data_IF_884405084802
#
_entry.id   IF_884405084802
#
_cell.length_a   1.000
_cell.length_b   1.000
_cell.length_c   1.000
_cell.angle_alpha   90.00
_cell.angle_beta   90.00
_cell.angle_gamma   90.00
#
_symmetry.space_group_name_H-M   'P 1'
#
loop_
_entity.id
_entity.type
_entity.pdbx_description
1 polymer ?
#
# COMPACT_ATOMS: atom_id res chain seq x y z
N UNK A 1 13.85 20.21 -5.16
CA UNK A 1 13.47 19.41 -4.17
C UNK A 1 13.08 18.61 -4.48
N UNK A 2 13.58 17.07 -4.16
CA UNK A 2 13.42 15.97 -4.60
C UNK A 2 12.07 15.61 -4.05
N UNK A 3 11.12 15.17 -4.47
CA UNK A 3 9.85 14.75 -3.65
C UNK A 3 9.77 13.77 -2.84
N UNK A 4 9.09 13.78 -1.48
CA UNK A 4 9.74 12.71 -0.25
C UNK A 4 9.14 11.56 -0.58
N UNK A 5 10.28 10.85 -1.29
CA UNK A 5 9.63 9.43 -2.07
C UNK A 5 9.16 8.22 -0.90
N UNK A 6 8.92 8.72 0.61
CA UNK A 6 8.50 8.43 1.31
C UNK A 6 6.80 8.45 1.64
N UNK A 7 6.60 9.65 1.03
CA UNK A 7 4.97 9.81 0.64
C UNK A 7 5.04 10.38 -0.73
N UNK A 8 4.67 9.72 -1.73
CA UNK A 8 4.82 9.77 -3.22
C UNK A 8 3.77 10.21 -3.73
N UNK A 9 2.49 9.60 -2.71
CA UNK A 9 0.86 9.78 -2.68
C UNK A 9 0.31 11.39 -1.46
N UNK A 10 1.47 12.07 -1.08
CA UNK A 10 1.09 12.41 0.39
C UNK A 10 0.69 11.78 1.30
N UNK A 11 0.52 12.57 2.65
CA UNK A 11 0.16 11.75 3.67
C UNK A 11 -2.04 11.74 3.40
N UNK A 12 -2.45 10.69 4.58
CA UNK A 12 -4.00 10.75 4.79
C UNK A 12 -4.20 12.08 5.22
N UNK A 13 -5.39 12.85 4.56
CA UNK A 13 -6.04 14.16 5.19
C UNK A 13 -7.72 13.63 5.46
N UNK A 14 -8.29 13.67 6.98
CA UNK A 14 -9.38 12.97 7.05
C UNK A 14 -10.27 14.09 6.72
N UNK A 15 -11.50 13.61 5.92
CA UNK A 15 -12.53 14.42 5.59
C UNK A 15 -13.14 15.17 6.29
N UNK A 16 -13.89 15.94 6.45
CA UNK A 16 -14.47 16.76 7.56
C UNK A 16 -15.65 16.06 7.34
N UNK A 17 -16.79 15.13 6.94
CA UNK A 17 -17.39 14.86 6.91
C UNK A 17 -17.65 13.35 5.95
N UNK A 18 -18.38 12.50 6.43
CA UNK A 18 -17.95 10.81 5.95
C UNK A 18 -19.67 10.86 5.40
N UNK A 19 -19.78 10.28 4.38
CA UNK A 19 -21.30 9.57 3.88
C UNK A 19 -21.11 8.20 4.23
N UNK A 20 -22.35 7.61 4.16
CA UNK A 20 -22.47 6.37 3.63
C UNK A 20 -22.23 5.76 2.37
N UNK A 21 -21.96 6.12 1.32
CA UNK A 21 -21.38 6.15 -0.09
C UNK A 21 -19.85 6.09 -0.03
N UNK A 22 -19.43 6.93 0.86
CA UNK A 22 -17.77 7.25 0.95
C UNK A 22 -17.45 6.16 1.60
N UNK A 23 -18.31 5.22 2.79
CA UNK A 23 -17.79 3.85 3.66
C UNK A 23 -17.95 3.26 2.65
N UNK A 24 -19.31 2.71 2.07
CA UNK A 24 -19.27 1.65 0.73
C UNK A 24 -18.09 1.72 -0.31
N UNK A 25 -17.56 2.63 -0.57
CA UNK A 25 -16.34 2.76 -1.55
C UNK A 25 -14.68 2.36 -0.96
N UNK A 26 -15.09 2.43 0.45
CA UNK A 26 -13.74 2.20 1.13
C UNK A 26 -13.85 0.57 1.65
N UNK A 27 -15.08 0.26 1.78
CA UNK A 27 -15.23 -1.28 2.09
C UNK A 27 -14.86 -2.12 0.83
N UNK A 28 -15.28 -1.19 -0.52
CA UNK A 28 -14.66 -2.44 -1.71
C UNK A 28 -13.69 -2.23 -2.09
N UNK A 29 -12.63 -0.62 -1.55
CA UNK A 29 -11.55 -0.77 -1.93
C UNK A 29 -10.79 -1.83 -0.92
N UNK A 30 -10.77 -2.08 0.61
CA UNK A 30 -10.57 -2.46 0.88
C UNK A 30 -10.39 -4.31 0.56
N UNK A 31 -11.91 -4.70 0.18
CA UNK A 31 -12.19 -6.30 -0.02
C UNK A 31 -11.23 -6.10 -1.44
N UNK A 32 -10.84 -5.25 -2.82
CA UNK A 32 -9.95 -5.24 -3.53
C UNK A 32 -8.79 -5.65 -3.75
N UNK A 33 -8.31 -4.86 -2.50
CA UNK A 33 -6.49 -4.79 -1.99
C UNK A 33 -6.20 -5.84 -1.95
N UNK A 34 -6.72 -7.05 -1.58
CA UNK A 34 -5.43 -8.10 -1.45
C UNK A 34 -5.60 -8.95 -3.02
N UNK A 35 -6.47 -8.96 -3.75
CA UNK A 35 -6.55 -9.32 -5.31
C UNK A 35 -5.73 -8.24 -6.05
N UNK A 36 -5.72 -6.85 -6.24
CA UNK A 36 -4.80 -6.28 -6.82
C UNK A 36 -3.59 -6.20 -6.50
N UNK A 37 -2.97 -6.09 -5.07
CA UNK A 37 -1.45 -6.34 -4.45
C UNK A 37 -1.29 -7.90 -4.83
N UNK A 38 -1.72 -8.88 -5.09
CA UNK A 38 -1.44 -10.42 -6.00
C UNK A 38 -1.20 -10.12 -7.09
N UNK A 39 -2.35 -9.38 -7.80
CA UNK A 39 -1.66 -9.23 -9.71
C UNK A 39 -0.75 -8.39 -9.84
N UNK A 40 -0.17 -7.58 -8.94
CA UNK A 40 0.60 -6.51 -9.00
C UNK A 40 2.00 -6.59 -8.81
N UNK A 41 2.23 -7.95 -7.72
CA UNK A 41 3.23 -8.25 -7.54
C UNK A 41 3.79 -9.91 -7.83
N UNK A 42 3.02 -10.64 -8.52
CA UNK A 42 2.72 -11.92 -9.11
C UNK A 42 3.69 -12.28 -10.08
N UNK A 43 4.03 -11.20 -11.21
CA UNK A 43 5.15 -11.37 -12.32
C UNK A 43 6.74 -10.88 -11.84
N UNK A 44 6.85 -10.34 -10.56
CA UNK A 44 8.22 -10.09 -9.89
C UNK A 44 8.87 -11.46 -9.61
N UNK A 45 10.15 -11.07 -10.39
CA UNK A 45 11.24 -12.13 -9.62
C UNK A 45 11.37 -11.94 -8.43
N UNK A 46 12.23 -12.77 -8.32
CA UNK A 46 13.30 -12.74 -6.89
C UNK A 46 13.93 -11.00 -6.36
N UNK A 47 14.72 -11.35 -7.31
CA UNK A 47 15.88 -9.36 -7.22
C UNK A 47 14.44 -8.09 -7.76
N UNK A 48 13.23 -8.30 -8.37
CA UNK A 48 12.40 -7.37 -7.97
C UNK A 48 12.07 -6.96 -7.12
N UNK A 49 11.43 -8.46 -6.23
CA UNK A 49 11.10 -8.78 -4.80
C UNK A 49 12.19 -7.87 -3.75
N UNK A 50 12.98 -8.16 -4.14
CA UNK A 50 14.45 -7.58 -2.73
C UNK A 50 14.47 -6.84 -3.34
N UNK A 51 14.34 -5.71 -4.32
CA UNK A 51 14.52 -4.21 -4.56
C UNK A 51 13.40 -2.76 -3.65
N UNK A 52 14.53 -2.49 -3.12
CA UNK A 52 13.68 -1.42 -2.16
C UNK A 52 13.42 -0.17 -2.92
N UNK A 53 11.74 0.43 -2.52
CA UNK A 53 10.97 1.12 -3.13
C UNK A 53 11.40 2.17 -3.25
N UNK A 54 12.27 2.36 -2.11
CA UNK A 54 13.38 3.84 -2.46
C UNK A 54 15.02 3.97 -1.53
N UNK A 55 15.78 4.92 -1.53
CA UNK A 55 17.20 4.80 -1.15
C UNK A 55 16.89 4.27 0.65
N UNK A 56 17.71 3.54 0.98
CA UNK A 56 17.62 2.86 2.58
C UNK A 56 16.29 2.24 2.95
N UNK A 57 15.22 2.44 1.74
CA UNK A 57 13.90 2.20 2.47
C UNK A 57 13.77 0.01 2.23
N UNK A 58 12.37 -0.19 2.54
CA UNK A 58 12.01 -1.68 2.30
C UNK A 58 11.84 -2.24 1.06
N UNK A 59 12.47 -3.47 1.00
CA UNK A 59 12.12 -4.35 -0.06
C UNK A 59 10.86 -4.52 -0.42
N UNK A 60 10.19 -4.50 -1.78
CA UNK A 60 8.51 -5.22 -2.18
C UNK A 60 8.39 -5.68 -1.52
N UNK A 61 9.13 -6.99 -1.20
CA UNK A 61 8.82 -8.15 -0.30
C UNK A 61 8.87 -7.52 0.83
N UNK A 62 9.59 -6.87 2.16
CA UNK A 62 9.02 -6.68 3.05
C UNK A 62 7.97 -5.41 3.31
N UNK A 63 7.79 -4.75 2.41
CA UNK A 63 6.67 -4.01 2.44
C UNK A 63 4.81 -4.68 1.98
N UNK A 64 4.90 -5.53 1.34
CA UNK A 64 3.94 -6.53 1.16
C UNK A 64 3.95 -7.12 2.39
N UNK A 65 5.06 -7.69 2.97
CA UNK A 65 4.60 -8.86 4.33
C UNK A 65 3.89 -7.61 5.56
N UNK A 66 4.72 -6.12 5.39
CA UNK A 66 3.86 -5.41 6.43
C UNK A 66 2.97 -4.76 6.43
N UNK A 67 2.14 -4.97 5.20
CA UNK A 67 0.38 -4.77 4.66
C UNK A 67 -0.15 -5.59 5.23
N UNK A 68 0.41 -6.95 5.19
CA UNK A 68 -0.18 -8.26 6.27
C UNK A 68 -0.67 -7.64 7.32
N UNK A 69 0.67 -7.71 8.07
CA UNK A 69 0.76 -7.74 9.65
C UNK A 69 0.49 -6.24 10.11
N UNK A 70 0.23 -5.30 9.55
CA UNK A 70 -0.25 -4.37 9.98
C UNK A 70 -1.98 -4.28 9.63
N UNK A 71 -2.49 -4.64 8.65
CA UNK A 71 -4.17 -5.01 8.44
C UNK A 71 -4.75 -6.17 9.53
N UNK A 72 -3.52 -6.96 10.06
CA UNK A 72 -3.97 -8.35 11.17
C UNK A 72 -4.07 -7.54 12.15
N UNK A 73 -3.26 -6.05 12.64
CA UNK A 73 -3.24 -5.29 13.95
C UNK A 73 -2.22 -6.29 14.93
N UNK A 74 -1.20 -6.86 14.22
CA UNK A 74 -0.23 -8.11 15.13
C UNK A 74 1.13 -7.26 15.24
#
# INVERSE_FOLDING_TARGET
MMDDLRYPIGKYTPPREISMSQVQGWIDEIAALPQNLRALVSPFNAQQLDTPYRPDGWTVRQVVHHLCDSHLNS
#
